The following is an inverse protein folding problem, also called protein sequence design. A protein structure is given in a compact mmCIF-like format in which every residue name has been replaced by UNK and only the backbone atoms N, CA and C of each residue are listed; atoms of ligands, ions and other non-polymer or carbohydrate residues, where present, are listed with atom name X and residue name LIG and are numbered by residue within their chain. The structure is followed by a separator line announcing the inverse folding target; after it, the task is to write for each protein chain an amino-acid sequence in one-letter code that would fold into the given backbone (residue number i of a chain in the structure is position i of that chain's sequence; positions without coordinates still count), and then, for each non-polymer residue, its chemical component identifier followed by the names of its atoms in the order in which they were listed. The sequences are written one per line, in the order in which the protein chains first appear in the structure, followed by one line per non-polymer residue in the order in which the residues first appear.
data_IF_118487890715
#
_entry.id   IF_118487890715
#
_cell.length_a   1.000
_cell.length_b   1.000
_cell.length_c   1.000
_cell.angle_alpha   90.00
_cell.angle_beta   90.00
_cell.angle_gamma   90.00
#
_symmetry.space_group_name_H-M   'P 1'
#
loop_
_entity.id
_entity.type
_entity.pdbx_description
1 polymer ?
#
# COMPACT_ATOMS: atom_id res chain seq x y z
N UNK A 1 -15.81 -2.32 -3.73
CA UNK A 1 -14.68 -1.63 -3.44
C UNK A 1 -14.75 0.20 -4.58
N UNK A 2 -14.65 1.46 -3.74
CA UNK A 2 -14.73 2.14 -3.68
C UNK A 2 -13.76 2.90 -4.24
N UNK A 3 -13.95 4.84 -4.82
CA UNK A 3 -12.39 5.32 -4.97
C UNK A 3 -12.01 5.36 -3.35
N UNK A 4 -12.90 5.70 -1.94
CA UNK A 4 -12.53 6.27 -1.18
C UNK A 4 -12.10 5.20 -0.81
N UNK A 5 -12.10 3.72 -0.55
CA UNK A 5 -11.40 2.24 0.04
C UNK A 5 -10.11 2.97 -0.40
N UNK A 6 -9.61 3.08 -1.56
CA UNK A 6 -8.58 3.30 -1.76
C UNK A 6 -7.15 4.69 -1.51
N UNK A 7 -8.09 6.04 -1.64
CA UNK A 7 -7.60 6.91 -0.68
C UNK A 7 -7.55 6.98 0.52
N UNK A 8 -8.46 6.16 0.98
CA UNK A 8 -8.15 6.30 2.62
C UNK A 8 -6.69 5.50 2.87
N UNK A 9 -6.63 4.26 2.93
CA UNK A 9 -5.59 3.81 2.78
C UNK A 9 -3.91 4.83 2.33
N UNK A 10 -4.35 5.90 1.18
CA UNK A 10 -3.11 6.89 0.64
C UNK A 10 -3.21 7.85 1.83
N UNK A 11 -3.77 8.49 2.84
CA UNK A 11 -3.77 9.22 3.19
C UNK A 11 -3.10 8.60 4.39
N UNK A 12 -3.25 7.39 5.35
CA UNK A 12 -2.54 6.57 6.10
C UNK A 12 -1.26 6.51 5.90
N UNK A 13 -0.77 6.16 4.73
CA UNK A 13 0.94 6.16 3.80
C UNK A 13 1.65 7.36 4.12
N UNK A 14 0.74 8.83 3.18
CA UNK A 14 1.08 9.97 3.65
C UNK A 14 1.43 10.48 5.09
N UNK A 15 0.65 9.80 6.32
CA UNK A 15 1.09 10.12 7.74
C UNK A 15 2.22 9.05 8.21
N UNK A 16 2.20 8.06 7.84
CA UNK A 16 3.62 7.82 8.08
C UNK A 16 4.91 8.41 7.43
N UNK A 17 4.99 8.68 6.06
CA UNK A 17 5.91 9.64 5.42
C UNK A 17 6.12 10.43 6.25
N UNK A 18 5.35 12.16 6.54
CA UNK A 18 5.20 12.79 7.34
C UNK A 18 6.04 12.83 8.97
N UNK A 19 5.12 11.85 8.92
CA UNK A 19 5.71 11.22 10.87
C UNK A 19 7.35 10.57 10.61
N UNK A 20 8.26 10.35 9.50
CA UNK A 20 9.69 10.04 9.61
C UNK A 20 9.49 8.43 9.53
N UNK A 21 8.48 7.61 9.73
CA UNK A 21 8.24 6.19 9.89
C UNK A 21 8.40 5.69 8.16
N UNK A 22 8.70 5.53 7.58
CA UNK A 22 8.84 5.31 6.31
C UNK A 22 10.24 4.64 6.06
N UNK A 23 11.68 5.36 6.64
CA UNK A 23 13.19 5.38 6.26
C UNK A 23 13.64 3.56 6.03
N UNK A 24 12.79 2.79 6.80
CA UNK A 24 13.30 1.28 7.11
C UNK A 24 13.16 0.14 6.36
N UNK A 25 11.90 0.91 5.31
CA UNK A 25 11.09 0.20 4.88
C UNK A 25 11.48 -0.15 3.39
N UNK A 26 12.33 -0.88 2.61
CA UNK A 26 12.56 -1.17 1.77
C UNK A 26 11.59 -2.10 0.92
N UNK A 27 11.82 -2.08 -0.71
CA UNK A 27 11.21 -2.30 -1.77
C UNK A 27 10.51 -3.76 -1.73
N UNK A 28 11.55 -4.47 -1.30
CA UNK A 28 11.50 -6.22 -0.65
C UNK A 28 10.20 -6.10 -0.14
N UNK A 29 10.60 -5.88 1.58
CA UNK A 29 9.54 -5.52 2.17
C UNK A 29 8.27 -5.99 1.53
N UNK A 30 7.95 -4.93 0.59
CA UNK A 30 6.56 -4.41 0.35
C UNK A 30 6.36 -5.40 -0.73
N UNK A 31 7.04 -6.02 -1.51
CA UNK A 31 6.90 -7.28 -2.10
C UNK A 31 6.75 -8.09 -1.75
N UNK A 32 7.42 -8.44 -0.75
CA UNK A 32 6.87 -9.85 0.10
C UNK A 32 5.59 -9.72 0.79
N UNK A 33 5.33 -8.89 1.57
CA UNK A 33 3.88 -8.35 2.05
C UNK A 33 2.86 -8.77 0.95
N UNK A 34 3.28 -8.51 -0.38
CA UNK A 34 1.75 -8.32 -1.61
C UNK A 34 2.15 -9.59 -1.90
N UNK A 35 3.03 -10.32 -2.23
CA UNK A 35 3.47 -11.83 -2.80
C UNK A 35 2.98 -12.71 -1.59
N UNK A 36 3.00 -12.46 -0.27
CA UNK A 36 2.07 -13.11 1.03
C UNK A 36 1.17 -12.88 0.62
N UNK A 37 0.14 -11.99 0.17
CA UNK A 37 -0.85 -11.50 0.29
C UNK A 37 -1.00 -10.83 1.68
N UNK A 38 -0.68 -10.80 2.39
CA UNK A 38 -0.68 -10.27 3.99
C UNK A 38 -0.73 -8.67 3.81
N UNK A 39 -0.57 -8.17 3.02
CA UNK A 39 -0.25 -6.32 3.19
C UNK A 39 -0.79 -5.50 4.58
N UNK A 40 -1.76 -6.07 4.60
CA UNK A 40 -2.68 -5.14 5.80
C UNK A 40 -2.22 -5.72 7.23
N UNK A 41 -1.60 -7.17 7.45
CA UNK A 41 -1.01 -7.67 8.27
C UNK A 41 0.38 -7.52 7.99
N UNK A 42 0.84 -7.23 7.55
CA UNK A 42 2.03 -6.33 7.28
C UNK A 42 2.23 -5.15 7.74
N UNK A 43 1.67 -4.29 7.46
CA UNK A 43 1.58 -3.16 8.03
C UNK A 43 1.11 -2.91 9.49
N UNK A 44 -0.04 -4.01 9.84
CA UNK A 44 0.14 -3.72 11.17
C UNK A 44 0.97 -3.94 12.05
N UNK A 45 1.89 -5.17 11.87
CA UNK A 45 3.24 -5.77 12.60
C UNK A 45 4.12 -4.80 12.36
N UNK A 46 3.98 -3.78 11.66
CA UNK A 46 5.35 -2.90 11.27
C UNK A 46 4.75 -1.61 11.60
N UNK A 47 3.58 -1.29 11.51
CA UNK A 47 3.55 0.27 12.16
C UNK A 47 2.56 0.37 13.19
N UNK A 48 2.03 -1.06 13.96
CA UNK A 48 0.82 -1.25 15.11
C UNK A 48 -0.47 0.02 15.29
N UNK A 49 0.12 1.19 16.22
CA UNK A 49 -1.08 1.74 16.46
C UNK A 49 -0.63 3.30 15.33
N UNK A 50 0.09 3.26 14.71
CA UNK A 50 0.48 4.38 13.79
C UNK A 50 0.11 4.34 12.08
N UNK A 51 -0.93 3.12 12.51
CA UNK A 51 -1.34 3.34 10.75
C UNK A 51 -3.20 2.67 11.26
N UNK A 52 -4.00 3.08 10.88
CA UNK A 52 -5.16 3.02 10.94
C UNK A 52 -5.76 1.83 9.89
N UNK A 53 -6.06 0.45 9.89
CA UNK A 53 -6.29 -0.64 8.95
C UNK A 53 -7.53 -1.05 9.31
N UNK A 54 -8.01 -0.14 10.08
CA UNK A 54 -9.90 -0.82 10.81
C UNK A 54 -10.56 -0.53 10.15
N UNK A 55 -10.55 0.52 9.29
CA UNK A 55 -11.48 0.45 8.05
C UNK A 55 -11.43 -0.41 7.12
N UNK A 56 -10.98 -1.51 7.21
CA UNK A 56 -10.60 -3.04 5.67
C UNK A 56 -11.38 -4.09 6.99
N UNK A 57 -12.15 -3.74 8.13
CA UNK A 57 -12.32 -4.89 9.24
C UNK A 57 -13.43 -4.83 9.05
N UNK A 58 -14.00 -5.96 9.68
CA UNK A 58 -15.56 -6.34 9.94
C UNK A 58 -16.35 -6.38 8.71
N UNK A 59 -17.57 -5.69 9.12
CA UNK A 59 -18.22 -5.44 7.67
C UNK A 59 -17.46 -5.01 6.27
N UNK A 60 -16.27 -4.54 6.88
CA UNK A 60 -15.87 -4.15 5.28
C UNK A 60 -14.36 -5.17 4.66
N UNK A 61 -14.69 -6.04 5.58
CA UNK A 61 -13.31 -7.40 5.26
C UNK A 61 -13.24 -7.58 3.68
N UNK A 62 -14.38 -7.46 3.17
CA UNK A 62 -14.60 -7.79 1.49
C UNK A 62 -14.55 -6.43 0.32
N UNK A 63 -13.84 -5.36 1.10
CA UNK A 63 -13.68 -4.09 0.47
C UNK A 63 -12.44 -4.21 0.85
N UNK A 64 -11.64 -4.64 2.04
CA UNK A 64 -10.31 -4.58 2.05
C UNK A 64 -9.80 -5.58 1.18
N UNK A 65 -10.23 -7.03 1.30
CA UNK A 65 -9.62 -7.87 0.09
C UNK A 65 -9.39 -7.64 -1.58
N UNK A 66 -10.40 -6.56 -1.68
CA UNK A 66 -10.56 -5.86 -3.19
C UNK A 66 -9.17 -4.62 -2.91
N UNK A 67 -9.18 -4.44 -2.14
CA UNK A 67 -8.04 -3.34 -1.95
C UNK A 67 -6.71 -3.54 -2.20
N UNK A 68 -6.73 -4.79 -1.33
CA UNK A 68 -5.78 -5.88 -1.61
C UNK A 68 -5.18 -6.58 -2.90
N UNK A 69 -6.58 -6.72 -3.20
CA UNK A 69 -6.04 -7.63 -4.82
C UNK A 69 -6.11 -6.38 -6.24
N UNK A 70 -6.19 -5.04 -5.98
CA UNK A 70 -5.81 -3.61 -6.57
C UNK A 70 -4.67 -3.48 -6.62
N UNK A 71 -4.54 -3.41 -5.56
CA UNK A 71 -2.76 -3.14 -5.27
C UNK A 71 -1.59 -4.06 -5.90
N UNK A 72 -2.11 -5.44 -5.78
CA UNK A 72 -1.36 -6.17 -6.63
C UNK A 72 -1.26 -6.34 -8.26
N UNK A 73 -2.34 -6.05 -8.86
CA UNK A 73 -2.58 -5.79 -10.13
C UNK A 73 -2.07 -4.52 -10.73
N UNK A 74 -1.91 -3.84 -9.39
CA UNK A 74 -0.99 -2.57 -9.90
C UNK A 74 0.46 -2.94 -9.64
N UNK A 75 0.86 -3.72 -8.65
CA UNK A 75 2.43 -4.59 -8.73
C UNK A 75 2.93 -4.64 -9.68
N UNK A 76 2.06 -5.45 -10.40
CA UNK A 76 2.30 -6.45 -11.65
C UNK A 76 2.69 -5.48 -12.46
N UNK A 77 1.85 -4.20 -13.30
CA UNK A 77 2.44 -3.01 -14.07
C UNK A 77 3.89 -2.48 -13.44
N UNK A 78 3.91 -2.38 -12.32
CA UNK A 78 4.97 -1.67 -11.79
C UNK A 78 6.13 -2.03 -11.71
N UNK A 79 6.13 -3.15 -11.08
CA UNK A 79 7.43 -4.27 -10.65
C UNK A 79 8.33 -4.22 -11.77
N UNK A 80 9.66 -4.08 -11.57
CA UNK A 80 10.58 -4.00 -12.45
C UNK A 80 10.76 -2.41 -13.12
N UNK A 81 10.01 -1.59 -12.88
CA UNK A 81 9.74 -0.45 -13.57
C UNK A 81 9.48 0.91 -12.92
N UNK A 82 9.72 0.61 -11.43
CA UNK A 82 9.17 1.58 -10.55
C UNK A 82 9.75 2.98 -10.77
N UNK A 83 11.03 2.98 -10.86
CA UNK A 83 11.81 4.47 -11.41
C UNK A 83 11.17 4.81 -12.30
N UNK A 84 11.65 4.27 -13.43
CA UNK A 84 10.98 4.73 -14.86
C UNK A 84 9.34 5.23 -14.77
N UNK A 85 8.54 4.48 -13.97
CA UNK A 85 7.19 5.14 -14.17
C UNK A 85 6.56 6.02 -12.78
N UNK A 86 6.76 6.28 -11.75
CA UNK A 86 7.06 6.61 -10.62
C UNK A 86 7.69 7.62 -9.84
N UNK A 87 9.22 7.76 -10.29
CA UNK A 87 10.34 7.80 -9.63
C UNK A 87 10.71 7.42 -8.63
N UNK A 88 10.33 6.38 -7.82
CA UNK A 88 10.41 6.16 -6.33
C UNK A 88 11.56 4.74 -6.99
N UNK A 89 12.42 5.00 -6.20
CA UNK A 89 13.91 3.93 -6.00
C UNK A 89 13.98 3.33 -4.99
N UNK A 90 13.93 3.98 -3.75
CA UNK A 90 14.49 3.30 -2.33
C UNK A 90 13.69 3.64 -1.22
N UNK A 91 12.58 4.12 -1.44
CA UNK A 91 11.77 3.73 -0.07
C UNK A 91 10.28 3.13 -0.80
N UNK A 92 10.48 2.08 0.62
CA UNK A 92 8.89 1.30 -0.04
C UNK A 92 7.52 1.59 0.87
N UNK A 93 7.57 2.50 1.60
CA UNK A 93 6.40 3.53 1.68
C UNK A 93 6.00 3.58 0.67
N UNK A 94 7.30 5.06 0.20
CA UNK A 94 6.66 5.75 -1.31
C UNK A 94 6.41 5.10 -2.30
N UNK A 95 6.93 3.43 -2.83
CA UNK A 95 6.33 2.60 -3.37
C UNK A 95 5.02 2.22 -3.24
N UNK A 96 4.50 1.75 -2.28
CA UNK A 96 2.97 1.16 -1.92
C UNK A 96 2.17 2.60 -2.32
N UNK A 97 2.70 3.80 -1.56
CA UNK A 97 1.86 4.96 -2.27
C UNK A 97 1.72 4.58 -3.59
N UNK A 98 2.67 4.98 -4.50
CA UNK A 98 2.74 5.00 -5.94
C UNK A 98 1.78 3.72 -6.51
N UNK A 99 1.93 2.37 -5.63
CA UNK A 99 0.76 1.53 -6.31
C UNK A 99 -0.26 1.78 -5.78
N UNK A 100 -1.13 2.13 -4.82
CA UNK A 100 -1.97 2.86 -4.99
C UNK A 100 -2.13 4.21 -5.80
N UNK A 101 -1.66 4.43 -5.53
CA UNK A 101 -1.76 5.90 -6.58
C UNK A 101 -2.48 5.12 -8.03
N UNK A 102 -1.45 3.96 -8.56
CA UNK A 102 -1.80 3.32 -9.75
C UNK A 102 -2.95 2.21 -9.96
N UNK A 103 -3.41 1.90 -8.55
CA UNK A 103 -4.56 1.08 -8.15
C UNK A 103 -5.92 1.96 -8.33
N UNK A 104 -5.96 3.56 -8.21
CA UNK A 104 -6.97 4.39 -8.12
C UNK A 104 -6.48 4.82 -9.60
N UNK A 105 -5.63 5.38 -10.31
CA UNK A 105 -5.91 5.69 -11.86
C UNK A 105 -6.43 4.74 -12.83
N UNK A 106 -6.53 3.07 -11.99
CA UNK A 106 -7.39 2.22 -12.87
C UNK A 106 -8.66 1.71 -12.53
N UNK A 107 -9.01 2.57 -12.05
CA UNK A 107 -10.60 2.69 -11.42
C UNK A 107 -11.41 3.58 -12.20
#
# INVERSE_FOLDING_TARGET
MTLVDLTFLQFQLIALIDADRHRDVSFEDVYEALDAQDLFGWLRRRFASQIDISFYEGDRQAAGTQVKAAINAASEGLRGRERKKTGVENNGICLLLALVTEAIQRR
#
